data_IF_342493159798
#
_entry.id   IF_342493159798
#
_cell.length_a   1.000
_cell.length_b   1.000
_cell.length_c   1.000
_cell.angle_alpha   90.00
_cell.angle_beta   90.00
_cell.angle_gamma   90.00
#
_symmetry.space_group_name_H-M   'P 1'
#
loop_
_entity.id
_entity.type
_entity.pdbx_description
1 polymer ?
#
# COMPACT_ATOMS: atom_id res chain seq x y z
N UNK A 1 -2.28 1.71 -11.99
CA UNK A 1 -2.34 2.92 -11.35
C UNK A 1 -3.68 2.78 -10.31
N UNK A 2 -5.12 2.90 -10.59
CA UNK A 2 -5.69 2.72 -9.72
C UNK A 2 -5.43 1.63 -8.53
N UNK A 3 -5.51 0.38 -8.62
CA UNK A 3 -4.94 -0.72 -7.97
C UNK A 3 -4.20 -0.52 -7.28
N UNK A 4 -3.37 -0.02 -7.10
CA UNK A 4 -1.89 0.96 -6.26
C UNK A 4 -2.70 2.39 -5.87
N UNK A 5 -3.09 2.63 -6.17
CA UNK A 5 -3.87 3.98 -5.33
C UNK A 5 -4.61 3.98 -4.54
N UNK A 6 -5.53 2.51 -4.33
CA UNK A 6 -6.83 1.84 -3.47
C UNK A 6 -5.74 1.29 -2.75
N UNK A 7 -4.86 0.80 -2.85
CA UNK A 7 -3.98 0.17 -1.36
C UNK A 7 -2.99 1.33 -0.91
N UNK A 8 -2.40 2.53 -1.91
CA UNK A 8 -2.27 3.77 -0.82
C UNK A 8 -3.15 3.95 0.08
N UNK A 9 -4.51 4.38 -0.14
CA UNK A 9 -5.38 4.85 0.51
C UNK A 9 -5.51 3.93 1.77
N UNK A 10 -5.76 2.98 1.51
CA UNK A 10 -5.75 1.93 2.62
C UNK A 10 -4.36 1.71 3.59
N UNK A 11 -3.09 1.91 2.82
CA UNK A 11 -1.60 2.26 3.74
C UNK A 11 -1.95 3.30 4.66
N UNK A 12 -2.56 4.82 3.99
CA UNK A 12 -2.86 5.79 4.57
C UNK A 12 -3.42 5.89 5.49
N UNK A 13 -4.48 5.16 5.37
CA UNK A 13 -5.66 4.68 6.81
C UNK A 13 -5.14 4.77 7.91
N UNK A 14 -4.26 2.81 7.53
CA UNK A 14 -3.45 2.29 8.46
C UNK A 14 -2.59 3.11 9.14
N UNK A 15 -1.94 3.93 8.22
CA UNK A 15 -0.71 5.02 9.29
C UNK A 15 -1.62 6.18 10.34
N UNK A 16 -2.22 6.51 10.17
CA UNK A 16 -3.21 7.86 10.55
C UNK A 16 -4.18 7.00 11.88
N UNK A 17 -4.84 6.20 11.78
CA UNK A 17 -5.11 5.49 12.87
C UNK A 17 -4.00 4.60 13.85
N UNK A 18 -2.85 4.44 13.39
CA UNK A 18 -1.73 3.90 14.28
C UNK A 18 -1.22 4.97 15.23
N UNK A 19 -1.07 6.59 13.65
CA UNK A 19 -0.78 7.46 15.04
C UNK A 19 -1.70 8.10 15.94
N UNK A 20 -2.85 7.79 16.19
CA UNK A 20 -4.00 8.29 16.52
C UNK A 20 -4.25 7.15 18.03
N UNK A 21 -3.15 6.41 18.09
CA UNK A 21 -3.00 5.14 19.15
C UNK A 21 -4.20 4.05 18.93
N UNK A 22 -4.95 4.27 17.57
CA UNK A 22 -6.14 3.19 17.57
C UNK A 22 -5.53 2.04 16.76
N UNK A 23 -4.78 1.22 17.51
CA UNK A 23 -4.16 -0.19 16.99
C UNK A 23 -5.29 -1.29 16.01
N UNK A 24 -6.50 -1.34 16.37
CA UNK A 24 -7.76 -2.15 16.17
C UNK A 24 -7.97 -1.79 14.79
N UNK A 25 -8.49 -0.37 14.68
CA UNK A 25 -8.35 0.22 13.41
C UNK A 25 -7.76 0.24 12.50
N UNK A 26 -6.07 0.63 12.41
CA UNK A 26 -5.38 0.47 11.94
C UNK A 26 -4.49 -0.70 11.58
N UNK A 27 -4.92 -2.15 12.13
CA UNK A 27 -4.80 -3.31 11.68
C UNK A 27 -5.99 -3.55 10.64
N UNK A 28 -7.01 -3.11 10.52
CA UNK A 28 -8.33 -3.50 9.84
C UNK A 28 -7.74 -2.86 8.58
N UNK A 29 -7.26 -1.68 9.00
CA UNK A 29 -7.08 -1.08 7.13
C UNK A 29 -5.64 -1.49 6.52
N UNK A 30 -4.87 -2.07 7.54
CA UNK A 30 -3.48 -2.61 6.94
C UNK A 30 -4.48 -3.88 6.04
N UNK A 31 -4.83 -4.58 6.94
CA UNK A 31 -5.12 -5.93 5.79
C UNK A 31 -6.25 -6.04 4.71
N UNK A 32 -6.98 -4.72 4.94
CA UNK A 32 -7.76 -4.24 3.79
C UNK A 32 -6.81 -3.66 2.56
N UNK A 33 -5.51 -3.36 2.91
CA UNK A 33 -4.46 -2.89 2.11
C UNK A 33 -3.81 -4.54 1.29
N UNK A 34 -3.50 -5.50 2.22
CA UNK A 34 -3.05 -6.31 1.60
C UNK A 34 -4.10 -7.15 0.81
N UNK A 35 -5.44 -6.97 0.90
CA UNK A 35 -6.34 -7.98 0.26
C UNK A 35 -6.56 -7.46 -0.99
N UNK A 36 -6.50 -5.92 -1.59
CA UNK A 36 -6.49 -5.03 -2.35
C UNK A 36 -4.93 -5.35 -3.06
N UNK A 37 -4.06 -5.10 -2.38
CA UNK A 37 -2.40 -5.75 -3.08
C UNK A 37 -2.47 -7.41 -3.76
N UNK A 38 -3.27 -8.41 -2.83
CA UNK A 38 -3.11 -9.39 -3.36
C UNK A 38 -4.14 -9.36 -4.25
N UNK A 39 -5.39 -8.73 -4.71
CA UNK A 39 -6.03 -8.76 -5.84
C UNK A 39 -5.65 -8.30 -7.12
N UNK A 40 -3.88 -7.41 -6.58
CA UNK A 40 -3.69 -6.50 -7.60
C UNK A 40 -2.51 -7.93 -8.54
N UNK A 41 -2.09 -8.40 -7.29
CA UNK A 41 -0.98 -9.57 -7.72
C UNK A 41 -1.72 -10.60 -8.45
N UNK A 42 -3.19 -10.85 -8.08
CA UNK A 42 -3.97 -11.59 -9.08
C UNK A 42 -3.96 -11.60 -10.26
N UNK A 43 -4.04 -10.40 -10.49
CA UNK A 43 -4.37 -9.42 -12.21
C UNK A 43 -3.66 -9.74 -13.27
N UNK A 44 -3.77 -10.73 -14.01
CA UNK A 44 -3.09 -11.17 -14.85
C UNK A 44 -2.63 -9.57 -15.71
N UNK A 45 -3.25 -8.80 -15.56
CA UNK A 45 -2.91 -7.32 -16.57
C UNK A 45 -1.50 -6.93 -16.00
N UNK A 46 -1.17 -7.60 -14.69
CA UNK A 46 -0.15 -6.82 -13.47
C UNK A 46 1.12 -7.74 -14.02
N UNK A 47 1.23 -8.82 -14.99
CA UNK A 47 2.13 -10.09 -14.46
C UNK A 47 3.81 -9.74 -15.37
N UNK A 48 3.69 -8.57 -15.84
CA UNK A 48 5.12 -7.53 -15.91
C UNK A 48 5.53 -7.40 -15.04
N UNK A 49 4.57 -6.99 -13.76
CA UNK A 49 4.73 -6.41 -12.63
C UNK A 49 5.11 -7.13 -11.09
N UNK A 50 4.53 -8.25 -11.37
CA UNK A 50 4.63 -9.21 -10.47
C UNK A 50 5.84 -9.26 -9.58
N UNK A 51 7.02 -9.03 -9.58
CA UNK A 51 8.25 -9.30 -8.90
C UNK A 51 8.10 -7.92 -8.05
N UNK A 52 7.74 -6.47 -8.48
CA UNK A 52 7.77 -5.39 -7.86
C UNK A 52 6.51 -5.47 -6.75
N UNK A 53 5.21 -5.90 -7.15
CA UNK A 53 4.25 -5.89 -6.10
C UNK A 53 4.60 -7.12 -5.14
N UNK A 54 5.05 -8.05 -5.45
CA UNK A 54 5.43 -9.65 -4.30
C UNK A 54 6.80 -8.45 -3.39
N UNK A 55 7.28 -7.53 -3.80
CA UNK A 55 8.63 -6.95 -3.27
C UNK A 55 7.60 -5.98 -1.78
N UNK A 56 6.72 -5.56 -2.64
CA UNK A 56 6.18 -4.30 -2.17
C UNK A 56 5.40 -4.91 -0.86
N UNK A 57 4.20 -5.80 -0.97
CA UNK A 57 3.62 -6.94 0.01
C UNK A 57 4.93 -7.49 1.25
N UNK A 58 6.32 -8.01 0.39
CA UNK A 58 6.70 -7.90 1.71
C UNK A 58 7.35 -7.07 2.39
N UNK A 59 7.76 -5.63 2.04
CA UNK A 59 7.77 -4.64 2.33
C UNK A 59 7.30 -3.82 3.67
N UNK A 60 5.82 -3.63 3.03
CA UNK A 60 4.59 -3.67 3.78
C UNK A 60 4.60 -4.67 4.86
N UNK A 61 4.47 -5.61 4.98
CA UNK A 61 4.38 -6.59 5.64
C UNK A 61 5.45 -6.43 6.85
N UNK A 62 6.77 -6.10 6.23
CA UNK A 62 7.81 -6.53 7.31
C UNK A 62 7.49 -4.86 8.04
N UNK A 63 7.12 -3.70 7.97
CA UNK A 63 6.85 -2.42 8.03
C UNK A 63 5.59 -2.39 9.42
N UNK A 64 4.43 -2.74 9.08
CA UNK A 64 3.65 -3.08 9.73
C UNK A 64 3.59 -4.19 11.04
N UNK A 65 4.18 -5.41 10.70
CA UNK A 65 3.61 -6.61 11.15
C UNK A 65 5.02 -7.40 12.04
N UNK A 66 6.11 -6.77 11.56
CA UNK A 66 7.21 -7.33 12.08
C UNK A 66 8.62 -6.13 12.04
N UNK A 67 9.79 -6.26 11.87
CA UNK A 67 11.07 -5.79 12.26
C UNK A 67 12.04 -4.36 11.68
N UNK A 68 10.86 -4.62 10.61
CA UNK A 68 11.28 -3.49 9.64
C UNK A 68 12.48 -3.26 9.12
N UNK A 69 12.95 -4.64 8.59
CA UNK A 69 14.30 -4.83 8.01
C UNK A 69 14.84 -4.37 6.37
N UNK A 70 13.58 -3.66 5.61
CA UNK A 70 13.85 -2.89 4.75
C UNK A 70 13.89 -1.84 5.02
N UNK A 71 13.55 -0.72 6.30
CA UNK A 71 13.83 0.04 7.20
C UNK A 71 12.83 1.26 6.53
N UNK A 72 11.40 0.72 5.96
CA UNK A 72 10.53 1.59 5.83
C UNK A 72 9.98 2.73 7.20
N UNK A 73 9.56 3.90 6.69
CA UNK A 73 8.97 5.02 7.52
C UNK A 73 7.84 5.03 6.78
N UNK A 74 6.88 5.71 7.84
CA UNK A 74 5.42 6.58 7.25
C UNK A 74 6.09 7.75 5.87
N UNK A 75 6.67 7.87 6.10
CA UNK A 75 6.47 9.29 5.37
C UNK A 75 7.38 8.36 3.59
N UNK A 76 8.03 7.67 3.82
CA UNK A 76 8.59 7.00 2.08
C UNK A 76 7.15 6.27 2.13
N UNK A 77 6.25 5.83 3.01
CA UNK A 77 4.94 4.84 2.26
C UNK A 77 4.35 5.83 1.49
N UNK A 78 3.98 7.16 1.97
CA UNK A 78 3.46 7.99 1.60
C UNK A 78 4.19 8.90 0.16
N UNK A 79 5.20 8.85 0.28
CA UNK A 79 6.19 9.56 -1.01
C UNK A 79 5.20 8.54 -2.05
N UNK A 80 6.11 6.40 -1.60
CA UNK A 80 5.64 5.68 -2.43
C UNK A 80 5.08 6.16 -3.67
N UNK A 81 3.21 5.97 -2.32
CA UNK A 81 1.97 5.86 -3.23
C UNK A 81 1.52 7.53 -3.48
N UNK A 82 1.87 8.12 -3.37
CA UNK A 82 1.31 9.85 -3.80
C UNK A 82 1.87 9.82 -5.13
N UNK A 83 3.00 8.93 -6.05
CA UNK A 83 3.09 8.76 -7.38
C UNK A 83 1.87 8.36 -7.75
N UNK A 84 1.38 6.86 -7.44
CA UNK A 84 -0.01 6.30 -8.03
C UNK A 84 -0.98 7.04 -8.03
N UNK A 85 -1.32 7.72 -6.65
CA UNK A 85 -2.30 8.53 -6.57
C UNK A 85 -2.82 9.66 -7.24
N UNK A 86 -1.71 10.15 -7.86
CA UNK A 86 -1.44 11.41 -9.12
C UNK A 86 -1.72 10.44 -10.26
N UNK A 87 -0.62 9.72 -10.82
CA UNK A 87 -0.77 9.19 -12.05
C UNK A 87 -2.37 8.60 -12.06
N UNK A 88 -3.49 8.23 -10.89
CA UNK A 88 -4.60 7.42 -11.09
C UNK A 88 -5.45 9.16 -11.45
N UNK A 89 -5.53 10.17 -10.70
CA UNK A 89 -6.09 11.00 -10.80
C UNK A 89 -5.76 11.75 -12.27
N UNK A 90 -4.44 11.63 -12.71
CA UNK A 90 -4.30 12.41 -14.32
C UNK A 90 -5.29 11.54 -15.55
N UNK A 91 -5.13 10.10 -15.29
CA UNK A 91 -5.75 9.16 -16.40
C UNK A 91 -7.39 9.37 -15.58
N UNK A 92 -7.77 9.80 -14.90
CA UNK A 92 -9.35 10.15 -14.86
C UNK A 92 -9.45 11.71 -14.95
N UNK A 93 -8.68 12.42 -15.57
CA UNK A 93 -8.84 13.72 -15.78
C UNK A 93 -8.88 14.02 -17.27
N UNK A 94 -8.36 12.79 -18.21
CA UNK A 94 -8.28 13.06 -19.36
C UNK A 94 -9.62 12.26 -20.18
#
# INVERSE_FOLDING_TARGET
MEQLANVGSEVERAIRWRGKGNAAYGQRAFERALELLDLTIADEKNRLRLKELTRLREALADYFWFDNHYGSSDESWRRYFRAFAYAAAIGRGV
#
